data_IF_399940788271
#
_entry.id   IF_399940788271
#
_cell.length_a   1.000
_cell.length_b   1.000
_cell.length_c   1.000
_cell.angle_alpha   90.00
_cell.angle_beta   90.00
_cell.angle_gamma   90.00
#
_symmetry.space_group_name_H-M   'P 1'
#
loop_
_entity.id
_entity.type
_entity.pdbx_description
1 polymer ?
#
# COMPACT_ATOMS: atom_id res chain seq x y z
N UNK A 1 -42.14 -40.61 -50.45
CA UNK A 1 -41.00 -41.09 -50.54
C UNK A 1 -40.33 -40.31 -50.85
N UNK A 2 -39.32 -39.11 -50.47
CA UNK A 2 -38.93 -38.38 -51.62
C UNK A 2 -37.36 -38.55 -50.84
N UNK A 3 -36.42 -38.91 -51.89
CA UNK A 3 -34.74 -39.23 -51.36
C UNK A 3 -34.38 -37.48 -52.24
N UNK A 4 -34.09 -37.28 -51.14
CA UNK A 4 -33.01 -36.21 -51.05
C UNK A 4 -31.57 -36.04 -50.86
N UNK A 5 -31.16 -35.99 -52.09
CA UNK A 5 -29.35 -36.16 -51.98
C UNK A 5 -28.64 -35.62 -50.94
N UNK A 6 -27.91 -36.21 -49.68
CA UNK A 6 -26.56 -35.38 -48.88
C UNK A 6 -25.69 -34.64 -50.10
N UNK A 7 -26.11 -33.47 -49.11
CA UNK A 7 -24.52 -31.87 -50.11
C UNK A 7 -23.90 -32.39 -48.71
N UNK A 8 -22.40 -32.74 -49.00
CA UNK A 8 -21.56 -32.80 -48.11
C UNK A 8 -20.93 -31.25 -47.53
N UNK A 9 -21.66 -30.94 -46.42
CA UNK A 9 -21.43 -29.58 -45.72
C UNK A 9 -20.20 -28.90 -45.98
N UNK A 10 -20.17 -28.12 -46.28
CA UNK A 10 -18.52 -27.47 -46.58
C UNK A 10 -18.14 -27.90 -45.26
N UNK A 11 -16.52 -27.36 -45.26
CA UNK A 11 -15.45 -27.03 -44.07
C UNK A 11 -15.90 -25.70 -43.72
N UNK A 12 -16.60 -25.67 -42.37
CA UNK A 12 -17.04 -24.86 -41.62
C UNK A 12 -15.34 -23.70 -41.82
N UNK A 13 -15.88 -22.35 -42.01
CA UNK A 13 -14.60 -21.39 -42.71
C UNK A 13 -13.72 -21.22 -41.23
N UNK A 14 -12.27 -21.52 -41.28
CA UNK A 14 -11.84 -21.04 -40.14
C UNK A 14 -11.95 -19.80 -39.74
N UNK A 15 -12.78 -19.50 -38.69
CA UNK A 15 -13.49 -18.20 -37.95
C UNK A 15 -13.87 -17.90 -36.60
N UNK A 16 -13.21 -19.00 -35.55
CA UNK A 16 -13.44 -18.84 -34.28
C UNK A 16 -12.48 -17.80 -34.11
N UNK A 17 -12.77 -16.72 -33.85
CA UNK A 17 -11.55 -15.69 -33.44
C UNK A 17 -11.31 -16.23 -31.75
N UNK A 18 -10.02 -16.72 -31.81
CA UNK A 18 -9.52 -16.96 -30.35
C UNK A 18 -10.06 -16.25 -28.97
N UNK A 19 -10.92 -16.54 -28.17
CA UNK A 19 -11.32 -16.05 -27.01
C UNK A 19 -9.58 -15.73 -26.15
N UNK A 20 -8.63 -15.43 -26.73
CA UNK A 20 -7.64 -15.36 -25.82
C UNK A 20 -8.54 -15.51 -24.59
N UNK A 21 -7.68 -16.28 -23.45
CA UNK A 21 -8.19 -15.99 -22.08
C UNK A 21 -7.23 -15.14 -21.67
N UNK A 22 -7.94 -14.27 -21.27
CA UNK A 22 -7.66 -12.63 -20.93
C UNK A 22 -7.25 -12.75 -19.38
N UNK A 23 -5.48 -12.08 -19.61
CA UNK A 23 -4.54 -12.58 -18.93
C UNK A 23 -5.22 -12.25 -17.35
N UNK A 24 -4.97 -13.22 -16.36
CA UNK A 24 -5.42 -13.29 -15.00
C UNK A 24 -4.93 -12.28 -14.17
N UNK A 25 -3.42 -11.96 -14.47
CA UNK A 25 -2.88 -10.91 -13.84
C UNK A 25 -4.04 -9.01 -13.48
N UNK A 26 -4.74 -9.09 -14.62
CA UNK A 26 -5.96 -7.98 -14.31
C UNK A 26 -6.91 -8.45 -12.80
N UNK A 27 -6.74 -9.79 -12.74
CA UNK A 27 -7.59 -9.78 -11.53
C UNK A 27 -7.01 -8.88 -10.16
N UNK A 28 -6.40 -7.85 -10.18
CA UNK A 28 -6.73 -6.85 -8.82
C UNK A 28 -6.52 -7.20 -7.93
N UNK A 29 -8.01 -8.16 -7.82
CA UNK A 29 -8.85 -8.23 -6.89
C UNK A 29 -8.72 -9.30 -6.09
N UNK A 30 -7.30 -9.65 -6.11
CA UNK A 30 -7.02 -10.49 -5.08
C UNK A 30 -6.93 -10.22 -3.43
N UNK A 31 -7.39 -10.44 -2.27
CA UNK A 31 -7.55 -10.58 -1.43
C UNK A 31 -6.09 -9.96 -0.69
N UNK A 32 -4.77 -10.43 -1.18
CA UNK A 32 -3.41 -10.09 -0.24
C UNK A 32 -3.04 -9.28 -0.85
N UNK A 33 -3.38 -8.82 -2.27
CA UNK A 33 -2.70 -7.50 -2.90
C UNK A 33 -3.10 -6.41 -2.30
N UNK A 34 -4.60 -6.39 -1.83
CA UNK A 34 -5.08 -5.30 -0.70
C UNK A 34 -4.09 -4.84 0.65
N UNK A 35 -4.13 -5.75 0.87
CA UNK A 35 -3.09 -6.32 2.40
C UNK A 35 -2.04 -6.12 2.11
N UNK A 36 -1.35 -6.60 1.04
CA UNK A 36 0.35 -5.99 0.83
C UNK A 36 0.12 -4.55 0.67
N UNK A 37 -0.47 -4.02 -0.56
CA UNK A 37 -0.36 -2.69 -0.70
C UNK A 37 -0.51 -1.87 0.93
N UNK A 38 -1.61 -2.06 1.67
CA UNK A 38 -2.24 -1.19 2.00
C UNK A 38 -0.64 -1.53 3.44
N UNK A 39 -0.06 -2.26 3.62
CA UNK A 39 1.14 -2.64 4.67
C UNK A 39 2.43 -2.12 4.25
N UNK A 40 2.45 -2.39 3.22
CA UNK A 40 3.92 -1.42 2.64
C UNK A 40 3.14 0.01 2.52
N UNK A 41 2.13 0.72 2.35
CA UNK A 41 2.17 2.18 2.25
C UNK A 41 1.76 2.95 3.88
N UNK A 42 1.25 1.48 4.50
CA UNK A 42 1.44 2.10 5.80
C UNK A 42 3.06 2.35 6.29
N UNK A 43 3.82 1.60 6.01
CA UNK A 43 5.25 1.41 6.13
C UNK A 43 6.13 2.62 5.23
N UNK A 44 5.75 2.87 4.04
CA UNK A 44 6.07 4.55 3.74
C UNK A 44 5.45 5.29 3.96
N UNK A 45 4.30 5.20 4.66
CA UNK A 45 3.70 6.46 5.55
C UNK A 45 4.55 7.28 6.52
N UNK A 46 5.03 6.44 7.34
CA UNK A 46 5.70 6.60 8.19
C UNK A 46 7.41 6.93 7.99
N UNK A 47 7.77 6.00 7.19
CA UNK A 47 9.14 6.68 6.69
C UNK A 47 9.46 8.06 5.97
N UNK A 48 8.35 9.02 4.69
CA UNK A 48 8.25 9.50 3.98
C UNK A 48 7.89 10.75 4.68
N UNK A 49 6.78 10.50 5.43
CA UNK A 49 5.52 11.40 6.23
C UNK A 49 6.55 12.54 6.94
N UNK A 50 7.01 11.92 7.79
CA UNK A 50 7.97 13.15 8.85
C UNK A 50 9.42 13.80 8.23
N UNK A 51 9.88 12.77 7.45
CA UNK A 51 11.16 13.18 6.62
C UNK A 51 10.61 14.11 5.53
N UNK A 52 9.72 14.09 4.51
CA UNK A 52 9.43 14.66 4.14
C UNK A 52 8.93 16.68 4.80
N UNK A 53 7.94 16.08 5.71
CA UNK A 53 7.40 17.34 6.48
C UNK A 53 8.88 18.12 7.26
N UNK A 54 9.56 17.45 7.89
CA UNK A 54 10.86 18.22 8.66
C UNK A 54 11.69 18.80 7.50
N UNK A 55 11.88 17.82 6.15
CA UNK A 55 12.68 18.67 5.16
C UNK A 55 12.29 20.08 4.75
N UNK A 56 10.28 19.89 4.03
CA UNK A 56 9.78 21.50 4.37
C UNK A 56 9.87 22.41 5.39
N UNK A 57 9.50 21.44 6.65
CA UNK A 57 9.49 23.05 7.70
C UNK A 57 11.50 23.89 7.38
N UNK A 58 12.47 23.06 7.34
CA UNK A 58 13.53 23.33 7.78
C UNK A 58 13.75 24.40 6.06
N UNK A 59 13.37 23.99 5.29
CA UNK A 59 13.21 24.88 3.94
C UNK A 59 12.21 26.54 4.26
N UNK A 60 11.39 26.55 5.19
CA UNK A 60 10.69 27.48 5.27
C UNK A 60 10.78 28.67 6.06
N UNK A 61 11.19 27.64 7.20
CA UNK A 61 11.26 28.33 8.55
C UNK A 61 12.32 28.20 9.59
N UNK A 62 12.72 28.69 10.17
CA UNK A 62 13.65 28.41 11.64
C UNK A 62 14.10 27.06 12.17
N UNK A 63 15.09 26.89 12.51
CA UNK A 63 15.00 25.58 13.07
C UNK A 63 14.60 25.54 14.66
N UNK A 64 14.05 26.71 15.33
CA UNK A 64 13.67 26.92 16.53
C UNK A 64 11.77 26.54 16.34
N UNK A 65 11.31 27.21 15.05
CA UNK A 65 9.99 26.78 15.20
C UNK A 65 9.96 25.59 14.15
N UNK A 66 10.98 24.40 13.61
CA UNK A 66 10.35 23.90 13.11
C UNK A 66 10.28 22.45 14.90
N UNK A 67 10.94 23.15 15.19
CA UNK A 67 10.81 22.03 17.16
C UNK A 67 9.85 21.94 17.45
N UNK A 68 8.86 23.06 17.43
CA UNK A 68 7.71 23.62 17.73
C UNK A 68 6.53 23.04 16.87
N UNK A 69 6.72 23.08 15.68
CA UNK A 69 5.72 22.52 14.81
C UNK A 69 5.65 21.20 14.37
N UNK A 70 6.94 20.41 14.49
CA UNK A 70 7.48 19.02 14.66
C UNK A 70 6.28 18.30 14.96
N UNK A 71 5.63 18.10 16.17
CA UNK A 71 4.43 17.51 16.40
C UNK A 71 2.85 17.30 15.82
N UNK A 72 3.21 18.81 15.13
CA UNK A 72 2.35 18.71 13.97
C UNK A 72 1.85 17.13 13.20
N UNK A 73 3.14 16.66 12.50
CA UNK A 73 3.37 15.50 11.98
C UNK A 73 2.38 14.40 12.62
N UNK A 74 2.31 14.33 13.93
CA UNK A 74 1.29 13.42 14.75
C UNK A 74 -0.21 13.58 13.71
N UNK A 75 -0.83 14.93 13.77
CA UNK A 75 -2.18 15.05 12.82
C UNK A 75 -2.15 14.40 11.37
N UNK A 76 -1.17 13.83 10.69
CA UNK A 76 -1.19 12.82 9.54
C UNK A 76 -1.08 11.87 9.83
N UNK A 77 -1.56 11.17 11.18
CA UNK A 77 -2.38 10.00 11.27
C UNK A 77 -3.61 9.73 11.43
N UNK A 78 -4.41 10.89 11.23
CA UNK A 78 -5.82 11.10 11.21
C UNK A 78 -5.97 10.68 9.84
N UNK A 79 -5.17 10.79 8.71
CA UNK A 79 -5.26 10.42 7.47
C UNK A 79 -5.32 8.40 7.58
N UNK A 80 -4.27 7.56 8.01
CA UNK A 80 -4.98 6.42 8.14
C UNK A 80 -5.70 6.04 8.83
N UNK A 81 -6.38 6.79 10.27
CA UNK A 81 -7.53 6.68 10.90
C UNK A 81 -8.90 7.32 9.86
N UNK A 82 -8.82 7.99 9.35
CA UNK A 82 -9.87 8.65 8.34
C UNK A 82 -10.22 7.63 7.27
N UNK A 83 -9.46 6.98 6.55
CA UNK A 83 -9.60 5.93 5.53
C UNK A 83 -10.17 4.03 6.48
N UNK A 84 -10.22 3.76 7.53
CA UNK A 84 -11.14 3.38 8.41
C UNK A 84 -12.76 3.31 8.28
N UNK A 85 -13.10 4.48 7.61
CA UNK A 85 -14.22 5.03 7.92
C UNK A 85 -15.41 4.07 6.54
N UNK A 86 -14.82 4.66 5.27
CA UNK A 86 -15.44 4.23 4.25
C UNK A 86 -15.28 2.49 4.45
N UNK A 87 -16.47 1.78 4.48
CA UNK A 87 -16.89 0.27 4.21
C UNK A 87 -15.59 -0.14 3.20
N UNK A 88 -15.71 0.35 2.09
CA UNK A 88 -14.83 -0.20 0.41
C UNK A 88 -13.66 0.31 0.78
N UNK A 89 -13.18 1.26 2.04
CA UNK A 89 -11.46 1.42 2.57
C UNK A 89 -11.10 -0.10 3.47
N UNK A 90 -12.07 -0.34 4.38
CA UNK A 90 -11.66 -0.53 5.88
C UNK A 90 -10.23 -1.78 5.65
N UNK A 91 -10.65 -2.73 4.57
CA UNK A 91 -9.38 -4.00 4.94
C UNK A 91 -8.29 -3.29 4.55
N UNK A 92 -7.89 -2.36 3.32
CA UNK A 92 -6.53 -1.72 2.76
C UNK A 92 -6.21 -0.73 3.91
N UNK A 93 -7.34 0.04 4.73
CA UNK A 93 -6.90 0.59 5.85
C UNK A 93 -6.45 0.09 7.73
N UNK A 94 -7.26 -1.29 7.46
CA UNK A 94 -6.49 -2.16 8.54
C UNK A 94 -5.01 -2.87 8.41
N UNK A 95 -4.82 -3.08 7.24
CA UNK A 95 -3.55 -3.16 6.83
C UNK A 95 -1.93 -2.25 6.70
N UNK A 96 -2.77 -1.12 6.23
CA UNK A 96 -1.91 0.07 6.69
C UNK A 96 -1.83 0.63 7.74
N UNK A 97 -2.63 0.14 8.95
CA UNK A 97 -2.27 0.56 10.15
C UNK A 97 -1.25 -0.50 11.44
N UNK A 98 -1.59 -1.38 10.24
CA UNK A 98 -0.84 -2.78 11.03
C UNK A 98 0.55 -2.58 10.47
N UNK A 99 0.40 -2.43 9.15
CA UNK A 99 2.25 -1.86 8.99
C UNK A 99 2.72 -0.33 9.32
N UNK A 100 1.55 0.45 9.99
CA UNK A 100 2.00 1.79 10.85
C UNK A 100 2.81 1.51 12.09
N UNK A 101 1.83 0.72 12.97
CA UNK A 101 1.88 0.31 14.49
C UNK A 101 3.66 -0.63 14.23
N UNK A 102 3.50 -1.57 13.11
CA UNK A 102 5.13 -2.25 12.75
C UNK A 102 6.02 -1.40 12.95
N UNK A 103 5.96 -0.78 11.60
CA UNK A 103 6.99 0.44 11.61
C UNK A 103 7.47 1.05 12.61
N UNK A 104 6.58 1.53 13.93
CA UNK A 104 6.56 2.70 14.88
C UNK A 104 7.34 1.75 15.90
N UNK A 105 6.90 0.14 16.32
CA UNK A 105 7.58 -0.73 17.22
C UNK A 105 8.98 -0.93 16.27
N UNK A 106 9.40 -1.26 15.75
CA UNK A 106 10.60 -1.04 14.99
C UNK A 106 11.74 -0.14 15.56
N UNK A 107 11.16 0.58 14.50
CA UNK A 107 11.93 2.10 14.74
C UNK A 107 11.87 2.23 16.48
N UNK A 108 11.24 2.44 17.36
CA UNK A 108 11.04 2.73 18.35
C UNK A 108 11.85 1.42 19.12
N UNK A 109 11.73 0.50 19.28
CA UNK A 109 12.54 -0.55 19.66
C UNK A 109 14.10 -0.32 19.24
N UNK A 110 14.83 -0.30 17.89
CA UNK A 110 15.81 0.25 17.42
C UNK A 110 16.06 0.98 18.32
N UNK A 111 15.65 2.51 17.95
CA UNK A 111 16.15 3.61 18.53
C UNK A 111 16.70 3.64 20.06
N UNK A 112 15.60 2.71 20.87
CA UNK A 112 16.46 2.92 22.29
C UNK A 112 16.90 1.75 22.48
N UNK A 113 17.21 0.74 21.54
CA UNK A 113 18.56 0.06 21.63
C UNK A 113 19.47 0.14 21.15
N UNK A 114 19.54 1.49 20.61
CA UNK A 114 20.75 2.23 19.70
C UNK A 114 20.79 3.56 21.32
N UNK A 115 19.76 4.32 21.61
CA UNK A 115 20.42 5.05 22.86
C UNK A 115 21.20 3.59 24.03
N UNK A 116 20.24 2.74 24.33
CA UNK A 116 21.05 1.79 25.44
C UNK A 116 21.93 1.48 24.99
N UNK A 117 22.19 1.37 24.09
CA UNK A 117 24.00 0.61 23.47
C UNK A 117 25.21 2.03 23.92
N UNK A 118 24.58 3.38 23.41
CA UNK A 118 25.60 4.40 23.61
C UNK A 118 25.63 4.71 25.53
N UNK A 119 24.81 4.57 25.94
CA UNK A 119 24.81 4.68 27.10
C UNK A 119 26.23 3.33 28.09
N UNK A 120 25.63 2.12 27.61
CA UNK A 120 26.85 1.61 28.19
C UNK A 120 28.30 1.67 27.63
N UNK A 121 28.30 2.35 26.18
CA UNK A 121 29.89 2.75 25.37
C UNK A 121 30.51 3.57 26.37
N UNK A 122 29.57 4.74 26.62
CA UNK A 122 30.09 6.33 27.09
C UNK A 122 29.89 6.67 28.44
N UNK A 123 30.07 5.21 29.71
CA UNK A 123 30.01 5.17 31.29
C UNK A 123 30.90 4.21 31.28
#
# INVERSE_FOLDING_TARGET
MRAHAEAPGAPGAPGQGESQPQPSWWHRDHPTFSALTGFFTGLAFVAVVPAVFVGLLHLLVDDETTNDLFPLVLLSLMVPLGLMGPAHTRRFGRYMLIGIVVTALVVGGVASLVVWAMMERDL
#
